data_IF_462336133248
#
_entry.id   IF_462336133248
#
_cell.length_a   1.000
_cell.length_b   1.000
_cell.length_c   1.000
_cell.angle_alpha   90.00
_cell.angle_beta   90.00
_cell.angle_gamma   90.00
#
_symmetry.space_group_name_H-M   'P 1'
#
loop_
_entity.id
_entity.type
_entity.pdbx_description
1 polymer ?
#
# COMPACT_ATOMS: atom_id res chain seq x y z
N UNK A 1 -8.08 18.01 35.62
CA UNK A 1 -7.28 18.06 34.22
C UNK A 1 -7.28 19.80 33.96
N UNK A 2 -5.87 19.81 33.31
CA UNK A 2 -5.47 21.18 32.89
C UNK A 2 -6.63 22.28 32.03
N UNK A 3 -6.79 23.80 32.10
CA UNK A 3 -7.78 24.14 31.00
C UNK A 3 -6.32 24.16 29.68
N UNK A 4 -6.96 23.34 29.01
CA UNK A 4 -6.63 24.12 27.15
C UNK A 4 -6.72 24.90 26.99
N UNK A 5 -6.14 26.11 27.41
CA UNK A 5 -6.52 27.72 26.83
C UNK A 5 -6.69 27.75 25.46
N UNK A 6 -8.04 28.43 24.73
CA UNK A 6 -8.15 28.17 23.63
C UNK A 6 -6.79 29.21 22.70
N UNK A 7 -5.71 28.70 22.69
CA UNK A 7 -4.98 29.36 21.56
C UNK A 7 -5.77 29.56 20.18
N UNK A 8 -5.66 31.18 20.21
CA UNK A 8 -6.15 31.34 18.71
C UNK A 8 -4.67 31.23 17.56
N UNK A 9 -4.52 30.28 16.96
CA UNK A 9 -3.39 29.97 15.97
C UNK A 9 -3.82 30.99 14.63
N UNK A 10 -2.87 31.77 14.50
CA UNK A 10 -2.67 32.26 12.72
C UNK A 10 -2.50 31.25 11.81
N UNK A 11 -2.64 31.92 10.55
CA UNK A 11 -2.64 30.63 9.60
C UNK A 11 -1.14 30.16 9.26
N UNK A 12 -0.22 31.22 9.29
CA UNK A 12 1.00 30.87 9.25
C UNK A 12 1.96 30.46 10.68
N UNK A 13 1.09 30.58 11.86
CA UNK A 13 1.83 29.64 12.93
C UNK A 13 1.32 28.35 13.06
N UNK A 14 0.13 28.09 12.70
CA UNK A 14 -0.24 26.59 12.54
C UNK A 14 -0.04 25.86 11.26
N UNK A 15 0.71 26.51 10.15
CA UNK A 15 1.04 25.68 9.18
C UNK A 15 2.99 25.75 9.23
N UNK A 16 3.68 26.68 10.05
CA UNK A 16 4.85 26.61 10.12
C UNK A 16 5.37 27.31 9.17
N UNK A 17 4.57 28.35 8.10
CA UNK A 17 5.02 28.82 6.42
C UNK A 17 6.86 29.18 6.80
N UNK A 18 6.89 30.17 8.02
CA UNK A 18 7.85 30.76 7.69
C UNK A 18 9.32 29.74 7.82
N UNK A 19 9.61 28.52 8.45
CA UNK A 19 9.98 27.32 8.98
C UNK A 19 10.10 26.87 7.16
N UNK A 20 8.70 26.43 6.48
CA UNK A 20 8.86 25.84 5.50
C UNK A 20 9.06 26.45 4.16
N UNK A 21 9.17 27.72 4.23
CA UNK A 21 9.48 28.63 3.13
C UNK A 21 10.39 29.39 3.37
N UNK A 22 11.66 28.85 4.08
CA UNK A 22 12.82 29.12 4.31
C UNK A 22 13.97 27.76 3.83
N UNK A 23 13.30 26.73 3.36
CA UNK A 23 13.90 25.15 2.96
C UNK A 23 14.41 25.23 1.69
N UNK A 24 13.95 26.34 1.11
CA UNK A 24 14.54 26.28 -0.52
C UNK A 24 15.87 26.09 -1.12
N UNK A 25 16.74 27.29 0.38
CA UNK A 25 18.07 27.03 0.06
C UNK A 25 18.18 28.17 -1.73
N UNK A 26 17.49 29.84 -1.04
CA UNK A 26 17.60 30.18 -1.68
C UNK A 26 19.49 31.01 -1.57
N UNK A 27 19.53 31.15 -0.12
CA UNK A 27 21.19 31.40 0.13
C UNK A 27 22.25 30.80 -0.46
N UNK A 28 21.83 29.51 -1.44
CA UNK A 28 22.89 29.25 -1.99
C UNK A 28 23.06 30.02 -3.32
N UNK A 29 22.44 30.92 -3.60
CA UNK A 29 22.02 31.25 -5.16
C UNK A 29 22.09 30.34 -5.76
N UNK A 30 20.86 29.63 -5.84
CA UNK A 30 20.38 28.84 -6.97
C UNK A 30 19.22 29.02 -7.97
N UNK A 31 19.07 28.38 -8.98
CA UNK A 31 18.46 29.41 -10.51
C UNK A 31 17.54 29.07 -10.25
N UNK A 32 16.32 29.68 -10.91
CA UNK A 32 14.83 29.60 -11.17
C UNK A 32 14.55 27.86 -11.01
N UNK A 33 15.32 27.82 -12.23
CA UNK A 33 15.06 26.12 -12.72
C UNK A 33 15.32 24.91 -11.37
N UNK A 34 16.50 25.28 -10.49
CA UNK A 34 16.85 24.32 -9.54
C UNK A 34 15.89 25.14 -8.17
N UNK A 35 15.29 26.18 -8.25
CA UNK A 35 14.27 26.01 -7.40
C UNK A 35 12.63 25.28 -7.73
N UNK A 36 12.22 25.38 -8.48
CA UNK A 36 11.44 24.23 -9.21
C UNK A 36 11.52 22.66 -9.35
N UNK A 37 12.86 23.09 -9.67
CA UNK A 37 13.17 20.82 -8.97
C UNK A 37 13.22 20.88 -7.73
N UNK A 38 13.86 21.69 -6.74
CA UNK A 38 13.53 21.87 -4.87
C UNK A 38 12.21 21.50 -4.97
N UNK A 39 11.38 22.69 -4.93
CA UNK A 39 10.02 22.41 -4.72
C UNK A 39 8.54 21.31 -5.64
N UNK A 40 9.12 20.66 -6.31
CA UNK A 40 8.97 19.51 -6.64
C UNK A 40 8.95 18.59 -5.79
N UNK A 41 10.44 18.29 -5.72
CA UNK A 41 10.67 17.24 -4.45
C UNK A 41 10.39 17.72 -3.29
N UNK A 42 10.39 18.71 -2.67
CA UNK A 42 9.74 18.57 -1.40
C UNK A 42 7.86 18.74 -1.38
N UNK A 43 7.19 19.00 -2.53
CA UNK A 43 5.90 19.11 -2.36
C UNK A 43 5.69 16.97 -2.91
N UNK A 44 6.40 16.45 -3.21
CA UNK A 44 6.74 15.01 -2.78
C UNK A 44 7.12 14.10 -1.71
N UNK A 45 7.44 15.00 -1.02
CA UNK A 45 8.31 14.32 0.47
C UNK A 45 7.02 14.63 1.21
N UNK A 46 6.15 15.99 1.61
CA UNK A 46 5.32 15.91 2.12
C UNK A 46 4.08 15.12 1.52
N UNK A 47 3.71 14.96 0.44
CA UNK A 47 2.69 13.66 0.14
C UNK A 47 3.55 12.21 0.52
N UNK A 48 4.70 11.97 0.49
CA UNK A 48 5.30 10.68 1.16
C UNK A 48 4.65 10.72 2.27
N UNK A 49 4.79 11.75 3.18
CA UNK A 49 4.51 11.82 4.89
C UNK A 49 3.29 11.32 5.53
N UNK A 50 2.27 12.09 4.49
CA UNK A 50 0.84 11.60 4.37
C UNK A 50 0.71 10.58 4.28
N UNK A 51 0.83 9.76 3.53
CA UNK A 51 0.63 8.77 2.49
C UNK A 51 0.93 7.15 3.36
N UNK A 52 2.57 7.86 4.15
CA UNK A 52 3.03 7.28 5.29
C UNK A 52 1.59 7.03 6.12
N UNK A 53 1.47 7.81 6.70
CA UNK A 53 0.64 7.85 8.23
C UNK A 53 -0.88 7.43 7.56
N UNK A 54 -1.37 7.55 6.22
CA UNK A 54 -2.45 7.33 6.28
C UNK A 54 -2.53 5.94 6.22
N UNK A 55 -1.34 5.23 5.16
CA UNK A 55 -1.57 3.67 5.16
C UNK A 55 -0.93 3.26 6.83
N UNK A 56 -0.13 3.36 7.36
CA UNK A 56 0.23 3.02 8.78
C UNK A 56 -1.17 3.31 9.95
N UNK A 57 -1.65 3.97 9.52
CA UNK A 57 -2.72 4.11 10.60
C UNK A 57 -4.36 2.56 9.74
N UNK A 58 -4.16 2.37 8.36
CA UNK A 58 -5.11 1.32 7.79
C UNK A 58 -4.43 0.09 8.42
N UNK A 59 -2.97 -0.40 8.05
CA UNK A 59 -2.18 -1.04 8.69
C UNK A 59 -2.47 -1.49 9.95
N UNK A 60 -2.45 -0.45 11.48
CA UNK A 60 -2.74 -0.55 12.66
C UNK A 60 -4.17 -0.77 13.08
N UNK A 61 -5.45 -0.35 12.63
CA UNK A 61 -6.08 -1.01 12.55
C UNK A 61 -6.63 -2.53 12.00
N UNK A 62 -5.97 -2.86 10.84
CA UNK A 62 -6.41 -4.64 10.16
C UNK A 62 -5.03 -5.34 10.96
N UNK A 63 -4.24 -5.01 11.51
CA UNK A 63 -3.62 -6.12 12.47
C UNK A 63 -4.40 -6.18 14.36
N UNK A 64 -5.00 -5.55 14.16
CA UNK A 64 -6.14 -5.44 15.74
C UNK A 64 -6.60 -7.26 16.10
N UNK A 65 -7.36 -7.62 16.98
CA UNK A 65 -7.58 -8.78 16.84
C UNK A 65 -8.68 -8.53 18.02
N UNK A 66 -10.06 -8.82 18.17
CA UNK A 66 -10.55 -8.51 16.15
C UNK A 66 -10.46 -7.29 16.20
N UNK A 67 -10.54 -7.17 14.34
CA UNK A 67 -10.80 -5.57 14.25
C UNK A 67 -11.90 -5.08 14.42
N UNK A 68 -12.72 -3.93 15.29
CA UNK A 68 -13.77 -3.36 15.38
C UNK A 68 -14.28 -2.96 14.40
N UNK A 69 -15.54 -3.46 13.75
CA UNK A 69 -16.44 -3.26 12.31
C UNK A 69 -16.32 -1.61 11.87
N UNK A 70 -16.29 -0.62 13.38
CA UNK A 70 -16.90 0.52 13.07
C UNK A 70 -15.85 1.22 12.71
N UNK A 71 -14.35 0.50 12.74
CA UNK A 71 -12.88 0.68 11.90
C UNK A 71 -12.28 0.91 10.91
N UNK A 72 -13.48 -0.58 10.03
CA UNK A 72 -13.04 -0.86 8.76
C UNK A 72 -13.79 0.30 7.79
N UNK A 73 -14.93 1.20 8.23
CA UNK A 73 -14.71 2.72 7.53
C UNK A 73 -14.22 3.51 7.12
N UNK A 74 -13.40 3.61 8.67
CA UNK A 74 -11.76 4.92 8.66
C UNK A 74 -11.09 4.21 8.16
N UNK A 75 -10.76 2.95 7.60
CA UNK A 75 -9.55 2.35 6.62
C UNK A 75 -9.78 2.53 5.43
N UNK A 76 -11.34 2.35 4.84
CA UNK A 76 -11.43 3.12 3.77
C UNK A 76 -10.98 4.09 3.19
N UNK A 77 -11.84 4.95 4.02
CA UNK A 77 -11.59 6.29 3.84
C UNK A 77 -10.41 6.97 3.72
N UNK A 78 -8.96 6.32 4.37
CA UNK A 78 -7.61 6.43 4.32
C UNK A 78 -7.13 6.24 3.23
N UNK A 79 -7.41 5.10 2.59
CA UNK A 79 -7.37 4.33 1.56
C UNK A 79 -7.71 4.94 -0.09
N UNK A 80 -8.93 5.74 0.48
CA UNK A 80 -9.52 6.40 -0.82
C UNK A 80 -8.63 8.03 -0.68
N UNK A 81 -7.95 8.20 0.66
CA UNK A 81 -7.15 9.44 0.29
C UNK A 81 -6.21 9.24 -0.08
N UNK A 82 -5.54 8.49 0.48
CA UNK A 82 -4.19 7.74 -0.47
C UNK A 82 -4.15 7.64 -1.83
N UNK A 83 -5.19 7.01 -2.71
CA UNK A 83 -5.71 6.51 -3.61
C UNK A 83 -5.78 8.42 -4.61
N UNK A 84 -5.97 9.36 -3.96
CA UNK A 84 -6.39 10.18 -4.51
C UNK A 84 -5.34 11.42 -4.57
N UNK A 85 -4.45 11.06 -3.50
CA UNK A 85 -2.74 11.35 -3.61
C UNK A 85 -2.21 10.96 -4.96
N UNK A 86 -1.99 9.52 -4.71
CA UNK A 86 -1.12 9.41 -5.57
C UNK A 86 -1.56 10.11 -7.40
N UNK A 87 -2.74 9.86 -7.68
CA UNK A 87 -3.60 10.89 -8.84
C UNK A 87 -2.96 12.23 -8.97
N UNK A 88 -2.71 13.08 -8.09
CA UNK A 88 -2.03 14.37 -7.70
C UNK A 88 -0.84 14.23 -8.20
N UNK A 89 -0.10 13.30 -7.47
CA UNK A 89 1.06 13.21 -7.43
C UNK A 89 2.01 12.13 -9.03
N UNK A 90 0.90 11.33 -9.59
CA UNK A 90 0.81 11.36 -10.93
C UNK A 90 1.04 12.26 -11.92
N UNK A 91 0.09 13.18 -11.90
CA UNK A 91 0.14 14.63 -12.45
C UNK A 91 0.77 15.53 -12.43
N UNK A 92 1.61 15.26 -11.12
CA UNK A 92 2.57 16.48 -10.74
C UNK A 92 4.15 16.22 -11.78
N UNK A 93 4.04 15.33 -12.12
CA UNK A 93 4.93 14.51 -13.23
C UNK A 93 5.46 16.19 -14.60
N UNK A 94 4.01 16.38 -14.63
CA UNK A 94 3.73 17.46 -16.11
C UNK A 94 4.69 18.27 -15.50
N UNK A 95 4.24 18.67 -14.37
CA UNK A 95 4.94 20.00 -13.61
C UNK A 95 6.38 20.23 -13.81
N UNK A 96 6.75 19.08 -13.29
CA UNK A 96 8.54 18.87 -13.17
C UNK A 96 8.83 18.86 -14.59
N UNK A 97 8.12 18.52 -16.12
CA UNK A 97 8.43 18.14 -16.96
C UNK A 97 8.65 19.44 -18.09
N UNK A 98 8.34 20.75 -17.02
CA UNK A 98 8.65 22.10 -17.52
C UNK A 98 9.56 22.65 -17.85
N UNK A 99 11.09 21.64 -16.90
CA UNK A 99 12.19 21.78 -16.94
C UNK A 99 12.61 21.13 -17.80
N UNK A 100 13.41 22.27 -18.95
CA UNK A 100 14.04 21.53 -20.12
C UNK A 100 15.56 20.89 -19.47
N UNK A 101 16.17 19.90 -20.13
CA UNK A 101 17.12 19.55 -20.12
C UNK A 101 18.42 20.31 -20.15
N UNK A 102 18.38 21.39 -20.94
CA UNK A 102 19.45 22.59 -20.60
C UNK A 102 19.16 23.35 -19.04
N UNK A 103 18.08 23.66 -18.54
CA UNK A 103 18.42 23.96 -17.17
C UNK A 103 18.04 23.07 -16.07
N UNK A 104 18.06 21.89 -16.74
CA UNK A 104 18.61 20.74 -15.62
C UNK A 104 20.14 20.62 -15.52
N UNK A 105 20.53 20.28 -16.90
CA UNK A 105 21.96 20.69 -16.94
C UNK A 105 22.71 21.82 -16.30
N UNK A 106 22.71 22.82 -16.28
CA UNK A 106 22.86 23.93 -15.28
C UNK A 106 23.29 23.85 -13.98
N UNK A 107 22.13 22.86 -13.08
CA UNK A 107 22.83 23.40 -11.73
C UNK A 107 22.83 21.23 -11.33
N UNK A 108 22.45 20.36 -12.27
CA UNK A 108 23.27 19.21 -12.05
C UNK A 108 24.38 18.92 -11.20
N UNK A 109 25.36 19.27 -11.82
CA UNK A 109 26.83 19.18 -11.25
C UNK A 109 26.80 19.71 -9.55
N UNK A 110 25.92 20.52 -9.31
CA UNK A 110 25.93 21.13 -7.74
C UNK A 110 25.25 19.68 -7.10
N UNK A 111 24.18 18.93 -7.21
CA UNK A 111 23.41 17.99 -6.68
C UNK A 111 24.56 16.80 -6.46
N UNK A 112 25.67 16.43 -6.59
CA UNK A 112 26.91 15.57 -5.98
C UNK A 112 25.91 14.41 -6.71
N UNK A 113 26.27 13.36 -5.03
CA UNK A 113 25.85 12.03 -4.93
C UNK A 113 24.65 11.97 -4.84
N UNK A 114 23.66 13.14 -4.71
CA UNK A 114 22.01 12.66 -4.54
C UNK A 114 21.43 12.52 -5.05
N UNK A 115 20.36 11.53 -4.83
CA UNK A 115 19.51 10.47 -5.23
C UNK A 115 18.54 10.31 -4.91
N UNK A 116 17.34 10.12 -5.89
CA UNK A 116 16.33 9.41 -5.23
C UNK A 116 16.24 8.43 -4.71
N UNK A 117 16.94 7.44 -4.49
CA UNK A 117 17.73 6.30 -3.92
C UNK A 117 18.06 6.29 -2.76
N UNK A 118 17.97 7.83 -1.78
CA UNK A 118 18.41 8.49 -0.35
C UNK A 118 17.03 8.86 0.04
N UNK A 119 15.61 8.75 -0.46
CA UNK A 119 14.80 8.85 -0.04
C UNK A 119 14.55 7.85 1.18
N UNK A 120 14.22 8.00 2.79
CA UNK A 120 13.98 7.29 3.42
C UNK A 120 12.41 7.11 3.27
N UNK A 121 11.61 7.78 2.91
CA UNK A 121 10.40 8.24 3.16
C UNK A 121 10.03 6.87 2.09
N UNK A 122 10.48 7.06 0.73
CA UNK A 122 10.38 6.34 -0.52
C UNK A 122 10.57 4.59 0.33
N UNK A 123 11.77 4.13 0.99
CA UNK A 123 11.48 2.86 1.76
C UNK A 123 10.93 2.95 2.65
N UNK A 124 10.23 3.79 3.56
CA UNK A 124 9.17 3.51 4.55
C UNK A 124 7.93 3.09 3.67
N UNK A 125 7.87 3.92 2.71
CA UNK A 125 6.68 3.46 2.01
C UNK A 125 6.78 1.71 1.24
N UNK A 126 7.90 1.79 0.87
CA UNK A 126 7.52 0.00 -0.01
C UNK A 126 7.73 -0.91 1.14
N UNK A 127 8.75 -0.63 2.37
CA UNK A 127 8.19 -1.84 3.27
C UNK A 127 7.06 -1.40 3.68
N UNK A 128 6.30 -0.55 4.07
CA UNK A 128 4.77 -0.40 4.90
C UNK A 128 3.49 -1.61 3.79
N UNK A 129 3.91 -0.80 2.31
CA UNK A 129 2.84 -1.85 1.42
C UNK A 129 3.46 -3.18 1.28
N UNK A 130 4.92 -3.84 1.80
CA UNK A 130 5.12 -5.17 1.67
C UNK A 130 5.82 -5.21 0.42
N UNK A 131 6.51 -4.85 -0.22
CA UNK A 131 7.16 -5.39 -1.30
C UNK A 131 8.08 -6.09 -1.60
N UNK A 132 8.03 -7.17 -2.10
CA UNK A 132 9.26 -8.44 -1.89
C UNK A 132 10.62 -7.96 -2.50
N UNK A 133 11.31 -8.41 -1.85
CA UNK A 133 13.20 -8.38 -2.16
C UNK A 133 13.47 -8.65 -3.76
N UNK A 134 12.28 -9.56 -4.57
CA UNK A 134 12.89 -10.31 -5.44
C UNK A 134 11.76 -9.16 -6.72
N UNK A 135 11.05 -8.17 -6.03
CA UNK A 135 10.23 -7.36 -6.98
C UNK A 135 11.42 -5.91 -7.33
N UNK A 136 12.07 -5.67 -6.07
CA UNK A 136 12.85 -4.63 -6.23
C UNK A 136 13.65 -4.65 -7.26
N UNK A 137 14.45 -3.62 -7.84
CA UNK A 137 15.45 -2.97 -8.84
C UNK A 137 16.24 -3.76 -8.07
N UNK A 138 17.34 -4.92 -9.09
CA UNK A 138 18.69 -5.78 -8.64
C UNK A 138 18.32 -6.26 -7.37
N UNK A 139 17.04 -6.75 -6.93
CA UNK A 139 17.28 -7.65 -5.75
C UNK A 139 17.78 -7.08 -4.04
N UNK A 140 17.79 -5.43 -4.38
CA UNK A 140 18.52 -5.17 -3.36
C UNK A 140 18.08 -4.86 -1.94
N UNK A 141 18.74 -5.38 -1.04
CA UNK A 141 17.80 -5.16 0.49
C UNK A 141 17.70 -3.82 0.58
N UNK A 142 16.42 -2.75 0.52
CA UNK A 142 16.07 -1.42 0.73
C UNK A 142 17.41 -0.81 2.44
N UNK A 143 17.60 -1.25 2.92
CA UNK A 143 17.96 -0.90 4.43
C UNK A 143 19.72 -1.04 4.18
N UNK A 144 19.97 -1.46 2.87
CA UNK A 144 21.37 -1.75 2.53
C UNK A 144 22.36 -0.68 2.41
N UNK A 145 21.63 0.64 1.69
CA UNK A 145 22.86 2.09 1.28
C UNK A 145 22.31 2.46 3.08
N UNK A 146 21.15 2.60 3.88
CA UNK A 146 21.47 3.46 5.15
C UNK A 146 22.02 2.75 5.84
N UNK A 147 22.36 1.43 5.93
CA UNK A 147 22.98 0.55 7.15
C UNK A 147 24.67 0.96 6.77
N UNK A 148 25.21 1.18 5.62
CA UNK A 148 26.78 1.90 5.15
C UNK A 148 26.44 3.52 5.21
N UNK A 149 25.51 3.88 5.60
CA UNK A 149 25.51 5.54 5.95
C UNK A 149 25.45 6.00 7.32
N UNK A 150 25.25 5.20 8.24
CA UNK A 150 24.92 5.01 9.82
C UNK A 150 26.34 5.45 10.35
N UNK A 151 27.71 5.79 9.99
CA UNK A 151 28.42 6.30 10.85
C UNK A 151 29.10 7.83 10.54
N UNK A 152 27.53 8.03 9.50
CA UNK A 152 27.88 9.31 8.56
C UNK A 152 27.15 10.70 9.40
N UNK A 153 26.55 10.16 10.91
CA UNK A 153 25.75 11.31 11.63
C UNK A 153 24.49 10.91 12.51
N UNK A 154 24.22 11.11 13.96
CA UNK A 154 23.09 10.55 13.89
C UNK A 154 21.50 10.81 13.76
N UNK A 155 21.75 11.52 13.04
CA UNK A 155 20.09 11.72 12.39
C UNK A 155 19.68 10.81 11.32
N UNK A 156 21.25 10.29 10.90
CA UNK A 156 20.93 8.66 9.76
C UNK A 156 20.86 7.50 10.52
N UNK A 157 21.47 7.76 11.66
CA UNK A 157 20.92 6.47 12.51
C UNK A 157 19.46 6.40 13.10
N UNK A 158 18.98 7.41 13.67
CA UNK A 158 17.73 7.56 14.00
C UNK A 158 16.68 7.21 12.81
N UNK A 159 17.06 7.61 11.24
CA UNK A 159 16.22 6.62 9.89
C UNK A 159 16.35 5.25 10.02
N UNK A 160 17.26 4.50 10.70
CA UNK A 160 17.55 3.34 10.32
C UNK A 160 17.39 2.50 11.31
N UNK A 161 17.37 2.98 12.66
CA UNK A 161 16.81 2.90 13.51
C UNK A 161 14.76 2.75 13.09
N UNK A 162 14.56 3.53 12.90
CA UNK A 162 13.32 3.73 12.19
C UNK A 162 12.22 3.12 10.97
N UNK A 163 13.57 2.50 10.27
CA UNK A 163 13.37 1.65 9.21
C UNK A 163 13.19 0.37 9.80
N UNK A 164 13.88 -0.05 10.62
CA UNK A 164 13.98 -1.00 11.25
C UNK A 164 12.92 -1.55 12.03
N UNK A 165 12.14 -0.74 12.41
CA UNK A 165 11.08 -0.60 13.75
C UNK A 165 10.29 -1.20 12.80
N UNK A 166 9.73 -0.10 11.75
CA UNK A 166 8.87 -0.75 10.79
C UNK A 166 9.17 -2.08 9.86
N UNK A 167 9.96 -2.31 9.33
CA UNK A 167 9.97 -3.56 8.75
C UNK A 167 9.98 -4.63 10.32
N UNK A 168 9.66 -4.78 11.14
CA UNK A 168 9.41 -5.31 11.87
C UNK A 168 7.97 -5.59 12.39
N UNK A 169 7.25 -4.94 11.76
CA UNK A 169 6.00 -5.02 11.56
C UNK A 169 5.39 -5.70 10.33
N UNK A 170 4.03 -6.11 10.73
CA UNK A 170 3.34 -6.69 9.29
C UNK A 170 3.08 -5.47 8.26
N UNK A 171 3.39 -6.29 7.07
CA UNK A 171 3.38 -4.98 6.05
C UNK A 171 1.81 -4.87 5.81
N UNK A 172 1.12 -3.66 4.79
CA UNK A 172 -0.39 -3.93 4.82
C UNK A 172 -1.03 -4.69 3.73
N UNK A 173 -0.07 -5.39 3.25
CA UNK A 173 -0.73 -6.94 2.45
C UNK A 173 -0.41 -8.11 3.57
N UNK A 174 0.46 -8.07 4.49
CA UNK A 174 0.32 -9.03 5.15
C UNK A 174 -0.68 -8.92 6.26
N UNK A 175 -0.97 -7.94 6.81
CA UNK A 175 -1.89 -7.10 7.74
C UNK A 175 -3.73 -7.31 6.79
N UNK A 176 -3.54 -7.19 5.99
CA UNK A 176 -4.72 -7.11 4.65
C UNK A 176 -5.22 -8.85 4.70
N UNK A 177 -4.42 -9.37 4.05
CA UNK A 177 -4.00 -10.85 4.05
C UNK A 177 -5.11 -11.87 5.58
N UNK A 178 -4.02 -11.40 6.73
CA UNK A 178 -4.31 -11.99 7.93
C UNK A 178 -5.76 -11.56 8.00
N UNK A 179 -6.26 -10.02 7.71
CA UNK A 179 -7.55 -10.36 8.18
C UNK A 179 -8.49 -10.78 7.16
N UNK A 180 -7.83 -10.81 6.21
CA UNK A 180 -9.01 -11.78 5.32
C UNK A 180 -9.27 -13.25 6.08
N UNK A 181 -8.46 -13.54 6.47
CA UNK A 181 -8.28 -14.91 6.50
C UNK A 181 -9.06 -15.46 8.12
N UNK A 182 -9.36 -14.38 8.91
CA UNK A 182 -10.12 -14.32 9.79
C UNK A 182 -11.52 -14.00 9.51
N UNK A 183 -12.07 -13.75 8.35
CA UNK A 183 -13.30 -13.88 7.76
C UNK A 183 -14.24 -15.53 8.06
N UNK A 184 -15.32 -14.64 8.57
CA UNK A 184 -15.95 -15.74 8.90
C UNK A 184 -16.43 -16.93 7.57
N UNK A 185 -16.56 -17.55 7.03
CA UNK A 185 -16.59 -18.68 6.39
C UNK A 185 -17.61 -19.57 6.42
N UNK A 186 -18.89 -19.65 5.82
CA UNK A 186 -19.76 -20.53 5.47
C UNK A 186 -20.56 -20.64 7.70
N UNK A 187 -20.48 -19.52 8.42
CA UNK A 187 -20.38 -20.06 9.95
C UNK A 187 -19.40 -20.37 10.45
N UNK A 188 -18.16 -20.76 9.99
CA UNK A 188 -16.85 -21.40 10.56
C UNK A 188 -16.01 -20.02 10.53
N UNK A 189 -15.83 -19.90 12.04
CA UNK A 189 -14.75 -19.50 12.96
C UNK A 189 -13.24 -19.34 12.75
N UNK A 190 -12.13 -18.77 12.23
CA UNK A 190 -11.05 -18.77 12.61
C UNK A 190 -10.38 -19.90 13.01
N UNK A 191 -9.82 -20.89 13.30
CA UNK A 191 -9.19 -21.88 14.32
C UNK A 191 -10.13 -22.54 15.13
N UNK A 192 -11.46 -22.69 14.63
CA UNK A 192 -12.35 -23.64 15.45
C UNK A 192 -12.50 -24.82 14.89
N UNK A 193 -12.89 -25.91 15.94
CA UNK A 193 -12.77 -27.04 15.16
C UNK A 193 -13.11 -27.87 14.47
N UNK A 194 -14.26 -27.20 13.93
CA UNK A 194 -14.80 -27.58 12.06
C UNK A 194 -14.01 -26.24 11.42
N UNK A 195 -12.99 -25.80 11.51
CA UNK A 195 -12.44 -24.32 10.57
C UNK A 195 -12.45 -25.21 9.15
N UNK A 196 -11.17 -26.37 9.14
CA UNK A 196 -10.43 -26.85 8.01
C UNK A 196 -11.40 -27.04 7.16
N UNK A 197 -12.80 -28.46 7.70
CA UNK A 197 -13.58 -29.09 7.26
C UNK A 197 -14.69 -28.28 6.82
N UNK A 198 -15.01 -27.09 6.85
CA UNK A 198 -16.13 -26.25 6.34
C UNK A 198 -15.38 -25.57 5.39
N UNK A 199 -14.33 -25.16 5.43
CA UNK A 199 -13.55 -24.28 4.53
C UNK A 199 -13.08 -25.10 3.13
N UNK A 200 -12.39 -26.22 3.37
CA UNK A 200 -12.55 -27.43 2.36
C UNK A 200 -13.52 -27.64 1.57
N UNK A 201 -15.12 -27.94 2.04
CA UNK A 201 -15.91 -28.51 1.57
C UNK A 201 -16.69 -26.83 0.91
N UNK A 202 -16.46 -26.31 1.31
CA UNK A 202 -16.73 -24.38 0.52
C UNK A 202 -15.90 -24.57 -0.92
N UNK A 203 -14.76 -24.51 -0.68
CA UNK A 203 -13.30 -24.35 -2.34
C UNK A 203 -14.02 -25.41 -2.89
N UNK A 204 -14.08 -27.03 -2.01
CA UNK A 204 -14.20 -27.99 -3.12
C UNK A 204 -15.58 -27.91 -4.11
N UNK A 205 -16.81 -27.39 -3.42
CA UNK A 205 -17.80 -26.93 -3.62
C UNK A 205 -17.90 -26.07 -4.90
N UNK A 206 -17.43 -24.83 -4.77
CA UNK A 206 -16.91 -24.17 -5.86
C UNK A 206 -16.83 -24.42 -6.84
N UNK A 207 -14.87 -25.07 -6.38
CA UNK A 207 -14.45 -25.44 -7.59
C UNK A 207 -15.20 -26.53 -8.68
N UNK A 208 -16.34 -27.38 -7.55
CA UNK A 208 -16.78 -28.10 -8.81
C UNK A 208 -18.11 -27.47 -9.77
N UNK A 209 -18.33 -27.09 -8.64
CA UNK A 209 -19.39 -25.71 -9.56
C UNK A 209 -18.87 -24.97 -11.09
N UNK A 210 -17.42 -24.64 -10.66
CA UNK A 210 -17.20 -23.71 -11.58
C UNK A 210 -16.28 -24.47 -12.45
N UNK A 211 -16.12 -25.90 -12.36
CA UNK A 211 -16.16 -26.85 -13.00
C UNK A 211 -16.83 -27.51 -14.17
N UNK A 212 -18.22 -27.53 -13.73
CA UNK A 212 -19.69 -27.88 -14.36
C UNK A 212 -20.10 -26.48 -14.92
N UNK A 213 -19.59 -25.69 -14.73
CA UNK A 213 -19.83 -24.02 -15.62
C UNK A 213 -18.92 -24.10 -16.79
N UNK A 214 -17.12 -24.61 -16.87
CA UNK A 214 -16.54 -24.91 -17.22
C UNK A 214 -16.87 -25.79 -18.83
N UNK A 215 -17.64 -27.16 -17.92
CA UNK A 215 -17.99 -28.51 -18.93
C UNK A 215 -19.08 -27.78 -19.93
N UNK A 216 -20.38 -27.15 -19.66
CA UNK A 216 -21.22 -26.60 -19.82
C UNK A 216 -20.70 -25.26 -21.36
N UNK A 217 -20.08 -24.65 -21.17
CA UNK A 217 -19.07 -24.02 -22.11
C UNK A 217 -18.47 -24.43 -23.19
N UNK A 218 -17.89 -25.26 -22.61
CA UNK A 218 -16.94 -26.05 -23.55
C UNK A 218 -17.68 -26.86 -24.85
N UNK A 219 -19.33 -26.97 -24.37
CA UNK A 219 -20.04 -27.75 -25.44
C UNK A 219 -20.11 -26.62 -26.74
N UNK A 220 -19.85 -25.25 -26.75
CA UNK A 220 -20.82 -24.48 -27.71
C UNK A 220 -18.94 -24.18 -28.62
N UNK A 221 -18.20 -24.47 -27.84
CA UNK A 221 -16.84 -24.05 -29.37
C UNK A 221 -15.13 -24.59 -28.36
N UNK A 222 -14.42 -25.11 -29.30
CA UNK A 222 -13.32 -26.00 -28.96
C UNK A 222 -12.28 -24.52 -28.08
N UNK A 223 -12.62 -23.63 -28.81
CA UNK A 223 -11.67 -22.34 -28.29
C UNK A 223 -12.36 -21.87 -26.98
N UNK A 224 -13.36 -21.96 -26.66
CA UNK A 224 -14.08 -21.64 -25.26
C UNK A 224 -14.17 -22.91 -24.04
N UNK A 225 -13.76 -24.08 -24.65
CA UNK A 225 -13.38 -25.43 -23.99
C UNK A 225 -11.69 -24.72 -23.12
N UNK A 226 -11.38 -24.63 -24.66
CA UNK A 226 -9.61 -23.86 -24.12
C UNK A 226 -9.59 -22.78 -22.79
N UNK A 227 -10.65 -21.82 -23.05
CA UNK A 227 -10.34 -20.66 -22.17
C UNK A 227 -10.65 -20.78 -20.89
N UNK A 228 -12.19 -21.75 -20.91
CA UNK A 228 -12.55 -21.89 -19.44
C UNK A 228 -11.70 -23.38 -18.43
N UNK A 229 -10.94 -24.17 -19.10
CA UNK A 229 -10.02 -24.92 -18.75
C UNK A 229 -9.43 -24.66 -18.05
N UNK A 230 -8.62 -23.46 -18.52
CA UNK A 230 -7.53 -22.73 -18.28
C UNK A 230 -8.43 -21.81 -17.13
N UNK A 231 -9.42 -21.31 -17.22
CA UNK A 231 -9.94 -20.80 -16.22
C UNK A 231 -10.00 -21.42 -14.81
N UNK A 232 -10.31 -22.38 -15.21
CA UNK A 232 -10.46 -23.67 -13.94
C UNK A 232 -9.18 -24.07 -12.96
N UNK A 233 -8.60 -24.25 -13.70
CA UNK A 233 -7.17 -24.20 -13.23
C UNK A 233 -6.28 -23.17 -12.79
N UNK A 234 -6.83 -21.60 -13.17
CA UNK A 234 -6.33 -20.97 -12.37
C UNK A 234 -7.47 -20.67 -11.15
N UNK A 235 -8.11 -20.76 -10.99
CA UNK A 235 -9.01 -21.39 -9.88
C UNK A 235 -8.43 -22.20 -9.29
N UNK A 236 -7.82 -23.25 -9.46
CA UNK A 236 -7.36 -24.15 -8.53
C UNK A 236 -6.35 -23.97 -8.10
N UNK A 237 -5.23 -23.41 -8.56
CA UNK A 237 -3.82 -22.93 -7.99
C UNK A 237 -4.49 -21.95 -7.54
N UNK A 238 -5.16 -20.30 -7.60
CA UNK A 238 -5.74 -19.51 -6.52
C UNK A 238 -5.87 -19.96 -5.15
N UNK A 239 -6.63 -21.15 -5.10
CA UNK A 239 -7.58 -21.24 -3.77
C UNK A 239 -6.57 -22.35 -2.73
N UNK A 240 -5.64 -23.16 -4.08
CA UNK A 240 -4.71 -23.92 -3.46
C UNK A 240 -3.15 -23.71 -3.77
N UNK A 241 -2.84 -23.24 -3.40
CA UNK A 241 -1.45 -22.47 -3.31
C UNK A 241 -0.74 -23.76 -3.68
N UNK A 242 0.62 -24.63 -4.26
CA UNK A 242 1.29 -25.58 -3.87
C UNK A 242 0.27 -26.50 -3.68
N UNK A 243 -1.31 -27.09 -3.61
CA UNK A 243 -1.95 -27.90 -3.30
C UNK A 243 -2.67 -28.06 -1.85
N UNK A 244 -1.96 -26.76 -0.86
CA UNK A 244 -3.08 -26.77 0.31
C UNK A 244 -3.78 -25.41 -0.08
N UNK A 245 -4.62 -25.81 0.72
CA UNK A 245 -5.52 -24.80 1.02
C UNK A 245 -5.48 -23.71 1.31
N UNK A 246 -5.78 -22.26 0.73
CA UNK A 246 -5.07 -21.04 1.13
C UNK A 246 -6.68 -20.03 1.62
N UNK A 247 -6.70 -20.04 3.33
CA UNK A 247 -8.17 -19.83 3.91
C UNK A 247 -7.86 -17.82 3.29
N UNK A 248 -6.96 -17.73 3.74
CA UNK A 248 -7.27 -16.32 3.04
C UNK A 248 -7.89 -15.82 1.43
N UNK A 249 -7.41 -16.36 0.56
CA UNK A 249 -8.25 -16.75 -0.50
C UNK A 249 -9.39 -17.47 -0.57
N UNK A 250 -9.48 -18.52 0.19
CA UNK A 250 -11.13 -18.52 0.46
C UNK A 250 -11.98 -17.53 1.15
N UNK A 251 -11.08 -16.90 2.07
CA UNK A 251 -12.03 -15.42 2.47
C UNK A 251 -12.30 -13.97 1.41
N UNK A 252 -11.75 -13.88 0.70
CA UNK A 252 -11.26 -13.01 -0.46
C UNK A 252 -12.40 -13.83 -1.71
N UNK A 253 -13.10 -15.04 -2.03
CA UNK A 253 -14.01 -15.83 -2.47
C UNK A 253 -15.24 -15.33 -1.91
N UNK A 254 -15.22 -15.88 -0.58
CA UNK A 254 -16.29 -15.57 0.38
C UNK A 254 -16.97 -14.16 0.17
N UNK A 255 -16.29 -13.24 0.28
CA UNK A 255 -16.48 -11.76 0.46
C UNK A 255 -17.35 -11.36 -0.73
N UNK A 256 -16.67 -12.03 -2.18
CA UNK A 256 -16.96 -11.55 -3.70
C UNK A 256 -18.37 -12.48 -4.05
N UNK A 257 -18.08 -13.56 -3.61
CA UNK A 257 -19.62 -14.43 -3.70
C UNK A 257 -20.54 -14.03 -2.91
N UNK A 258 -20.99 -13.87 -1.93
CA UNK A 258 -22.01 -13.30 -1.23
C UNK A 258 -22.25 -11.66 -0.91
N UNK A 259 -22.15 -10.91 -2.45
CA UNK A 259 -21.98 -9.21 -2.06
C UNK A 259 -23.54 -9.05 -1.72
N UNK A 260 -24.62 -9.83 -1.08
CA UNK A 260 -25.75 -9.59 -1.08
C UNK A 260 -25.90 -9.63 0.40
N UNK A 261 -25.07 -10.11 0.92
CA UNK A 261 -24.94 -9.65 2.44
C UNK A 261 -24.94 -8.49 3.17
N UNK A 262 -25.29 -8.16 3.77
CA UNK A 262 -25.12 -6.30 4.47
C UNK A 262 -23.93 -6.37 5.53
N UNK A 263 -22.94 -7.76 6.43
CA UNK A 263 -22.15 -8.00 6.80
C UNK A 263 -20.90 -7.68 6.02
N UNK A 264 -20.67 -7.55 4.82
CA UNK A 264 -20.00 -8.14 3.58
C UNK A 264 -19.44 -6.72 2.85
N UNK A 265 -20.40 -5.81 3.23
CA UNK A 265 -20.38 -4.22 2.59
C UNK A 265 -18.88 -3.54 2.81
N UNK A 266 -18.62 -3.37 4.02
CA UNK A 266 -17.45 -2.71 4.64
C UNK A 266 -16.34 -3.66 4.04
N UNK A 267 -15.84 -4.93 4.06
CA UNK A 267 -15.32 -5.65 3.88
C UNK A 267 -14.80 -5.49 1.93
N UNK A 268 -16.07 -5.53 1.30
CA UNK A 268 -15.89 -5.56 0.16
C UNK A 268 -15.69 -4.16 -0.71
N UNK A 269 -15.74 -2.88 0.33
CA UNK A 269 -15.36 -1.90 0.09
C UNK A 269 -14.24 -1.56 0.08
N UNK A 270 -13.31 -1.99 1.57
CA UNK A 270 -12.17 -2.83 2.23
C UNK A 270 -11.00 -2.68 1.11
N UNK A 271 -11.52 -3.91 0.59
CA UNK A 271 -11.00 -4.84 -1.02
C UNK A 271 -10.96 -4.11 -2.05
N UNK A 272 -12.20 -3.43 -2.36
CA UNK A 272 -12.17 -1.74 -3.59
C UNK A 272 -11.26 -1.43 -3.39
N UNK A 273 -11.19 -0.37 -2.34
CA UNK A 273 -9.71 0.79 -2.09
C UNK A 273 -8.52 -0.09 -2.37
N UNK A 274 -8.48 -1.07 -1.80
CA UNK A 274 -7.14 -1.33 -2.06
C UNK A 274 -6.85 -2.12 -3.43
N UNK A 275 -7.40 -2.29 -3.75
CA UNK A 275 -7.37 -2.55 -5.95
C UNK A 275 -7.39 -1.24 -6.50
N UNK A 276 -7.86 -0.38 -5.87
CA UNK A 276 -8.03 1.20 -7.00
C UNK A 276 -6.64 1.80 -6.01
N UNK A 277 -5.96 1.38 -5.04
CA UNK A 277 -4.94 1.97 -4.43
C UNK A 277 -3.51 1.48 -5.94
N UNK A 278 -3.65 0.22 -5.72
CA UNK A 278 -2.60 -0.52 -6.60
C UNK A 278 -2.29 0.03 -7.89
N UNK A 279 -4.16 0.31 -8.65
CA UNK A 279 -4.09 0.97 -9.84
C UNK A 279 -3.73 2.24 -10.09
N UNK A 280 -3.41 2.75 -8.70
CA UNK A 280 -3.62 4.38 -8.86
C UNK A 280 -2.14 5.05 -9.65
#
# INVERSE_FOLDING_TARGET
>A
MAEAGNRNWTYSEYLNLRELLELQGEDRGISSDEMHFIIVHQTFELWFKQIIRELTDVRDILIQVPVPEDQIPMAVDHLGRTTEIFRLMASQWTVLETLTPQGFLAFRDGLGTASGFESYQMREFEILLGLDNSERFGGIDPLDSFRRMVDDGEAKKEILEHLESVMALPSLVESLMNWIERTPIMGSIYGSENDEEVVSDYINSHLEAHREMSDLASKSSEMMAARMNVAHERAVSFLKPEGNISRSRAGLLFIESYRELPLLTWPRKLIDAIVELEES
#
